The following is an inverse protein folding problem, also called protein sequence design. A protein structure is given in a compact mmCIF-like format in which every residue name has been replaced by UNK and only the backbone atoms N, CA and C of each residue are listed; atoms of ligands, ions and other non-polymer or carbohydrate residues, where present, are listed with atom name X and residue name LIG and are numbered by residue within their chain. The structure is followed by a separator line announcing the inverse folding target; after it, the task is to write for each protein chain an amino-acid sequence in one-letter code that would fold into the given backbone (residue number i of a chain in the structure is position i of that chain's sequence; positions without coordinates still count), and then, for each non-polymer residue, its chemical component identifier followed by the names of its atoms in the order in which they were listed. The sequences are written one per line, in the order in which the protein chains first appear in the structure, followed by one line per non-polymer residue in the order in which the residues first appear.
data_IF_968988020753
#
_entry.id   IF_968988020753
#
_cell.length_a   1.000
_cell.length_b   1.000
_cell.length_c   1.000
_cell.angle_alpha   90.00
_cell.angle_beta   90.00
_cell.angle_gamma   90.00
#
_symmetry.space_group_name_H-M   'P 1'
#
loop_
_entity.id
_entity.type
_entity.pdbx_description
1 polymer ?
#
# COMPACT_ATOMS: atom_id res chain seq x y z
N UNK A 1 -25.73 -43.60 13.04
CA UNK A 1 -25.60 -42.33 12.42
C UNK A 1 -24.64 -41.44 13.62
N UNK A 2 -23.76 -41.56 13.55
CA UNK A 2 -22.69 -40.17 14.46
C UNK A 2 -22.96 -38.84 13.98
N UNK A 3 -23.11 -38.09 14.55
CA UNK A 3 -22.93 -36.30 13.85
C UNK A 3 -21.50 -36.47 13.73
N UNK A 4 -21.19 -36.10 12.17
CA UNK A 4 -19.27 -35.55 11.90
C UNK A 4 -19.85 -34.67 12.87
N UNK A 5 -18.27 -34.64 13.79
CA UNK A 5 -18.14 -33.27 14.17
C UNK A 5 -17.78 -31.97 13.40
N UNK A 6 -18.42 -30.75 13.67
CA UNK A 6 -18.25 -29.47 13.22
C UNK A 6 -16.54 -29.29 13.00
N UNK A 7 -16.26 -29.13 12.03
CA UNK A 7 -14.65 -28.34 11.55
C UNK A 7 -14.55 -27.74 12.46
N UNK A 8 -13.30 -27.47 13.27
CA UNK A 8 -13.18 -25.74 13.91
C UNK A 8 -12.70 -25.23 12.68
N UNK A 9 -13.65 -23.89 12.56
CA UNK A 9 -13.38 -23.50 11.57
C UNK A 9 -13.03 -22.52 12.14
N UNK A 10 -11.52 -22.39 12.35
CA UNK A 10 -10.51 -21.25 13.33
C UNK A 10 -10.73 -20.06 12.45
N UNK A 11 -11.13 -18.61 13.40
CA UNK A 11 -11.24 -17.67 12.32
C UNK A 11 -10.59 -17.10 11.95
N UNK A 12 -11.19 -16.78 10.79
CA UNK A 12 -10.64 -16.17 9.28
C UNK A 12 -9.47 -14.44 10.11
N UNK A 13 -7.85 -14.43 9.62
CA UNK A 13 -7.80 -13.41 9.98
C UNK A 13 -7.28 -12.22 9.03
N UNK A 14 -7.85 -11.28 8.98
CA UNK A 14 -7.55 -9.58 8.23
C UNK A 14 -6.70 -8.88 8.47
N UNK A 15 -5.89 -8.84 8.10
CA UNK A 15 -4.65 -7.71 8.49
C UNK A 15 -4.44 -6.66 7.89
N UNK A 16 -4.33 -5.70 8.60
CA UNK A 16 -3.31 -4.38 8.32
C UNK A 16 -1.97 -3.47 9.19
N UNK A 17 -1.97 -3.02 8.45
CA UNK A 17 -0.54 -2.45 9.00
C UNK A 17 -0.34 -1.02 9.66
N UNK A 18 -0.48 -0.96 11.21
CA UNK A 18 -0.16 0.73 11.89
C UNK A 18 0.62 1.04 11.27
N UNK A 19 0.08 2.17 10.36
CA UNK A 19 1.48 3.13 9.51
C UNK A 19 1.20 4.57 10.05
N UNK A 20 2.21 4.97 9.23
CA UNK A 20 2.76 6.63 9.99
C UNK A 20 3.17 7.53 8.40
N UNK A 21 2.28 7.99 7.52
CA UNK A 21 2.59 8.54 6.52
C UNK A 21 3.15 9.70 6.26
N UNK A 22 4.88 10.16 5.94
CA UNK A 22 5.89 10.80 5.77
C UNK A 22 5.78 11.44 4.41
N UNK A 23 5.62 12.27 4.16
CA UNK A 23 5.38 12.79 2.60
C UNK A 23 6.94 13.73 2.15
N UNK A 24 7.78 13.48 1.39
CA UNK A 24 8.83 13.95 1.19
C UNK A 24 8.62 15.20 0.36
N UNK A 25 7.85 14.73 -0.87
CA UNK A 25 7.09 16.18 -1.41
C UNK A 25 5.85 16.06 -2.09
N UNK A 26 5.09 16.72 -2.45
CA UNK A 26 3.99 16.45 -3.08
C UNK A 26 3.97 17.19 -5.02
N UNK A 27 5.71 17.70 -4.83
CA UNK A 27 5.75 17.89 -6.72
C UNK A 27 6.25 16.62 -7.22
N UNK A 28 5.47 16.64 -8.48
CA UNK A 28 5.42 15.36 -9.12
C UNK A 28 5.55 15.99 -10.91
N UNK A 29 6.50 15.39 -10.94
CA UNK A 29 6.45 15.80 -12.95
C UNK A 29 5.39 14.89 -13.80
N UNK A 30 4.43 14.11 -13.29
CA UNK A 30 3.39 13.45 -14.13
C UNK A 30 2.26 14.34 -13.81
N UNK A 31 1.30 14.38 -14.47
CA UNK A 31 -0.17 14.71 -14.92
C UNK A 31 -1.01 14.06 -14.98
N UNK A 32 -1.14 13.05 -13.66
CA UNK A 32 -2.67 12.00 -13.43
C UNK A 32 -3.96 12.29 -13.53
N UNK A 33 -4.84 11.89 -14.77
CA UNK A 33 -6.05 12.66 -14.39
C UNK A 33 -6.63 12.73 -13.22
N UNK A 34 -6.29 11.91 -12.14
CA UNK A 34 -7.33 11.16 -11.22
C UNK A 34 -6.35 11.83 -10.00
N UNK A 35 -5.16 12.49 -9.77
CA UNK A 35 -4.45 12.46 -8.58
C UNK A 35 -4.70 14.16 -8.00
N UNK A 36 -5.25 13.82 -6.89
CA UNK A 36 -5.12 15.05 -6.13
C UNK A 36 -4.11 15.12 -4.86
N UNK A 37 -3.47 14.04 -4.75
CA UNK A 37 -2.05 14.15 -4.23
C UNK A 37 -1.11 15.33 -4.67
N UNK A 38 -0.82 15.52 -5.96
CA UNK A 38 0.46 16.05 -6.68
C UNK A 38 0.13 17.73 -6.62
N UNK A 39 1.29 18.04 -6.59
CA UNK A 39 1.43 19.44 -7.00
C UNK A 39 2.16 19.67 -8.05
N UNK A 40 1.82 20.89 -9.05
CA UNK A 40 2.48 20.20 -9.92
C UNK A 40 4.13 21.28 -9.88
N UNK A 41 5.17 21.32 -10.68
CA UNK A 41 6.21 21.46 -10.81
C UNK A 41 6.07 22.97 -11.17
N UNK A 42 6.65 23.53 -9.88
CA UNK A 42 6.57 25.33 -10.53
C UNK A 42 7.89 26.10 -10.50
N UNK A 43 9.07 25.00 -10.47
CA UNK A 43 9.87 25.69 -10.67
C UNK A 43 10.98 25.74 -9.14
N UNK A 44 9.86 25.93 -8.31
CA UNK A 44 11.05 25.63 -6.91
C UNK A 44 11.45 23.94 -6.56
N UNK A 45 12.37 23.91 -5.79
CA UNK A 45 12.82 22.85 -5.10
C UNK A 45 11.78 22.19 -4.94
N UNK A 46 11.75 20.69 -5.50
CA UNK A 46 10.88 19.77 -4.64
C UNK A 46 11.00 19.60 -3.41
N UNK A 47 12.00 19.95 -2.76
CA UNK A 47 11.82 19.50 -0.97
C UNK A 47 11.89 20.96 -0.25
N UNK A 48 11.24 22.26 -1.35
CA UNK A 48 11.25 23.51 -0.38
C UNK A 48 10.33 23.47 0.81
N UNK A 49 8.89 22.60 0.45
CA UNK A 49 7.92 22.37 1.62
C UNK A 49 7.96 21.00 2.27
N UNK A 50 9.31 20.35 1.69
CA UNK A 50 9.35 18.83 2.34
C UNK A 50 9.89 18.64 4.21
N UNK A 51 9.11 18.23 4.88
CA UNK A 51 9.52 17.95 6.15
C UNK A 51 10.84 17.82 6.34
N UNK A 52 11.57 18.36 7.54
CA UNK A 52 12.55 18.87 8.18
C UNK A 52 12.66 17.08 9.09
N UNK A 53 13.70 16.60 9.50
CA UNK A 53 13.94 15.84 10.13
C UNK A 53 13.34 15.95 11.48
N UNK A 54 13.20 16.95 12.45
CA UNK A 54 12.57 17.56 13.22
C UNK A 54 10.84 17.47 13.55
N UNK A 55 10.39 18.06 12.12
CA UNK A 55 9.17 17.62 11.67
C UNK A 55 8.82 16.03 11.57
N UNK A 56 9.81 15.06 10.98
CA UNK A 56 9.69 14.22 10.59
C UNK A 56 9.27 13.12 11.98
N UNK A 57 10.09 13.40 12.76
CA UNK A 57 10.51 13.07 13.99
C UNK A 57 8.97 13.42 14.40
N UNK A 58 8.97 14.40 14.96
CA UNK A 58 7.83 14.98 15.71
C UNK A 58 6.44 13.98 15.22
N UNK A 59 6.03 14.15 13.72
CA UNK A 59 5.29 13.61 13.46
C UNK A 59 5.26 11.92 13.42
N UNK A 60 6.06 11.41 13.76
CA UNK A 60 6.55 9.96 14.20
C UNK A 60 5.98 9.79 15.74
N UNK A 61 6.34 10.59 16.56
CA UNK A 61 6.45 10.56 17.96
C UNK A 61 4.95 11.21 18.56
N UNK A 62 4.40 11.55 17.21
CA UNK A 62 2.55 11.48 17.92
C UNK A 62 1.77 10.25 17.28
N UNK A 63 2.46 9.27 16.67
CA UNK A 63 1.84 8.39 16.56
C UNK A 63 2.64 7.11 16.71
N UNK A 64 2.25 7.22 18.06
CA UNK A 64 3.50 6.10 19.04
C UNK A 64 3.28 4.46 18.75
N UNK A 65 1.77 4.16 17.79
CA UNK A 65 1.29 2.92 17.65
C UNK A 65 1.78 2.29 16.06
N UNK A 66 2.64 2.93 15.67
CA UNK A 66 2.86 3.14 13.90
C UNK A 66 4.02 2.34 14.09
N UNK A 67 3.91 0.91 13.49
CA UNK A 67 5.39 -0.19 13.06
C UNK A 67 5.87 0.13 11.98
N UNK A 68 4.91 0.79 11.10
CA UNK A 68 5.56 1.03 9.40
C UNK A 68 5.66 2.67 9.45
N UNK A 69 6.58 3.21 8.69
CA UNK A 69 6.70 4.26 8.04
C UNK A 69 6.42 4.51 6.52
N UNK A 70 5.59 4.76 6.06
CA UNK A 70 5.23 5.13 4.42
C UNK A 70 5.44 6.06 4.35
N UNK A 71 6.42 6.23 3.31
CA UNK A 71 7.15 6.91 2.77
C UNK A 71 6.47 7.81 1.11
N UNK A 72 5.70 8.01 1.21
CA UNK A 72 4.88 8.51 -0.01
C UNK A 72 5.15 9.85 -1.15
N UNK A 73 6.01 9.74 -1.75
CA UNK A 73 6.62 10.79 -2.55
C UNK A 73 5.81 11.29 -4.07
N UNK A 74 5.38 12.53 -4.26
CA UNK A 74 5.47 12.85 -5.52
C UNK A 74 6.99 12.34 -6.09
N UNK A 75 6.71 12.08 -7.40
CA UNK A 75 7.62 11.49 -8.87
C UNK A 75 8.62 12.71 -9.13
N UNK A 76 9.70 12.76 -8.67
CA UNK A 76 11.22 13.27 -9.26
C UNK A 76 11.57 12.84 -10.95
N UNK A 77 11.69 13.62 -11.69
CA UNK A 77 12.17 13.04 -13.38
C UNK A 77 13.60 12.64 -12.60
N UNK A 78 14.31 11.57 -13.45
CA UNK A 78 15.45 11.39 -13.28
C UNK A 78 16.40 12.01 -14.22
N UNK A 79 16.02 13.10 -14.82
CA UNK A 79 16.93 13.74 -15.41
C UNK A 79 17.01 15.26 -14.81
N UNK A 80 15.69 15.48 -13.68
CA UNK A 80 15.74 16.43 -12.56
C UNK A 80 17.13 17.02 -11.91
N UNK A 81 17.85 18.28 -12.07
CA UNK A 81 18.89 18.39 -11.15
C UNK A 81 18.56 18.11 -9.58
N UNK A 82 17.40 18.04 -9.72
CA UNK A 82 16.67 17.80 -7.95
C UNK A 82 16.89 16.02 -7.53
N UNK A 83 16.85 15.73 -8.33
CA UNK A 83 16.53 14.16 -7.99
C UNK A 83 17.89 13.53 -7.11
N UNK A 84 19.15 14.08 -7.29
CA UNK A 84 20.24 13.36 -5.79
C UNK A 84 19.62 13.97 -4.82
N UNK A 85 19.23 15.20 -4.71
CA UNK A 85 19.04 15.68 -3.14
C UNK A 85 17.23 15.17 -2.47
N UNK A 86 16.29 14.69 -3.31
CA UNK A 86 14.98 14.01 -3.14
C UNK A 86 15.67 12.77 -2.94
N UNK A 87 16.31 12.28 -3.76
CA UNK A 87 16.47 10.86 -3.63
C UNK A 87 17.34 10.38 -1.74
N UNK A 88 18.08 11.46 -2.02
CA UNK A 88 18.95 11.43 -0.75
C UNK A 88 17.69 11.44 1.01
N UNK A 89 17.14 12.41 0.26
CA UNK A 89 15.76 12.57 1.89
C UNK A 89 14.75 11.87 1.60
N UNK A 90 14.74 10.76 0.81
CA UNK A 90 14.32 9.42 0.83
C UNK A 90 15.05 8.44 1.78
N UNK A 91 16.25 8.45 1.69
CA UNK A 91 17.20 7.34 2.35
C UNK A 91 17.13 8.64 4.03
N UNK A 92 17.62 9.30 4.03
CA UNK A 92 17.45 10.20 5.49
C UNK A 92 16.03 9.82 5.96
N UNK A 93 15.03 9.60 5.54
CA UNK A 93 13.81 9.35 6.03
C UNK A 93 13.75 7.96 6.57
N UNK A 94 13.83 7.11 5.21
CA UNK A 94 14.15 5.75 5.66
C UNK A 94 15.09 5.33 7.26
N UNK A 95 16.47 5.95 7.12
CA UNK A 95 16.83 5.66 8.16
C UNK A 95 16.45 6.43 9.76
N UNK A 96 15.90 7.33 9.84
CA UNK A 96 15.25 8.33 10.29
C UNK A 96 14.16 7.37 11.31
N UNK A 97 13.18 6.48 10.39
CA UNK A 97 11.99 5.26 10.51
C UNK A 97 12.63 4.31 11.77
N UNK A 98 13.76 3.79 10.98
CA UNK A 98 15.01 3.24 11.64
C UNK A 98 15.34 3.47 12.99
N UNK A 99 15.93 4.60 13.22
CA UNK A 99 16.50 4.57 14.30
C UNK A 99 14.87 4.95 15.62
N UNK A 100 13.79 5.50 14.70
CA UNK A 100 12.61 5.58 15.59
C UNK A 100 11.97 3.92 16.04
N UNK A 101 12.88 2.78 15.46
CA UNK A 101 12.55 1.35 16.20
C UNK A 101 10.92 1.20 15.12
N UNK A 102 10.84 1.57 13.66
CA UNK A 102 9.83 1.16 12.85
C UNK A 102 10.38 0.95 11.41
N UNK A 103 9.68 0.67 10.49
CA UNK A 103 9.92 -0.10 9.47
C UNK A 103 9.47 0.71 8.29
N UNK A 104 10.34 1.88 7.33
CA UNK A 104 9.88 1.69 6.32
C UNK A 104 9.11 1.32 5.61
N UNK A 105 8.21 1.65 4.65
CA UNK A 105 7.70 1.33 3.18
C UNK A 105 7.79 2.30 2.30
N UNK A 106 8.73 2.43 0.99
CA UNK A 106 8.79 3.77 0.31
C UNK A 106 7.95 3.22 -1.17
N UNK A 107 7.16 4.23 -1.23
CA UNK A 107 6.11 4.61 -2.28
C UNK A 107 6.59 5.44 -3.16
N UNK A 108 7.59 5.97 -3.96
CA UNK A 108 8.21 7.36 -4.25
C UNK A 108 8.19 7.36 -5.78
N UNK A 109 7.59 6.51 -6.82
CA UNK A 109 7.84 6.43 -8.55
C UNK A 109 8.70 5.49 -8.61
N UNK A 110 9.04 5.34 -10.24
CA UNK A 110 10.25 4.75 -10.30
C UNK A 110 11.41 4.97 -10.10
N UNK A 111 11.98 4.02 -9.65
CA UNK A 111 13.64 4.18 -9.34
C UNK A 111 15.01 4.06 -10.41
N UNK A 112 15.85 4.06 -10.73
CA UNK A 112 17.10 3.33 -10.84
C UNK A 112 17.56 2.50 -10.72
N UNK A 113 18.09 1.33 -10.65
CA UNK A 113 18.05 0.21 -9.96
C UNK A 113 19.31 -0.21 -8.83
N UNK A 114 20.30 1.56 -8.83
CA UNK A 114 21.08 1.45 -8.05
C UNK A 114 20.23 2.44 -6.91
N UNK A 115 19.26 3.20 -6.80
CA UNK A 115 18.22 3.70 -6.31
C UNK A 115 17.48 2.88 -5.53
N UNK A 116 16.83 1.75 -6.03
CA UNK A 116 15.87 0.38 -5.65
C UNK A 116 16.51 -0.23 -4.61
N UNK A 117 18.13 -0.72 -4.96
CA UNK A 117 18.55 -1.87 -4.58
C UNK A 117 19.47 -0.67 -3.18
N UNK A 118 19.04 0.90 -2.72
CA UNK A 118 19.87 1.20 -1.65
C UNK A 118 18.60 1.55 -1.03
N UNK A 119 17.52 1.66 -1.51
CA UNK A 119 16.45 1.82 -0.52
C UNK A 119 16.17 0.27 0.24
N UNK A 120 16.24 -0.65 -0.66
CA UNK A 120 15.79 -2.20 -0.30
C UNK A 120 16.38 -2.47 0.89
N UNK A 121 18.06 -2.02 0.96
CA UNK A 121 18.58 -2.38 1.94
C UNK A 121 18.11 -1.54 3.72
N UNK A 122 17.33 -0.38 3.24
CA UNK A 122 16.39 0.10 4.76
C UNK A 122 15.26 -0.46 4.99
N UNK A 123 14.61 -0.38 3.63
CA UNK A 123 12.85 -0.61 4.05
C UNK A 123 12.52 -2.33 3.70
N UNK A 124 11.42 -2.32 4.93
CA UNK A 124 10.77 -3.60 4.65
C UNK A 124 10.23 -3.96 3.35
N UNK A 125 9.29 -3.12 3.15
CA UNK A 125 8.55 -3.55 1.21
C UNK A 125 8.68 -2.48 0.91
N UNK A 126 8.74 -2.34 -0.44
CA UNK A 126 8.71 -1.04 -1.57
C UNK A 126 7.17 -1.31 -1.92
N UNK A 127 6.97 -0.42 -2.86
CA UNK A 127 5.18 -0.20 -3.56
C UNK A 127 5.69 0.65 -4.64
N UNK A 128 4.82 0.01 -6.38
CA UNK A 128 4.45 1.30 -6.92
C UNK A 128 3.26 0.50 -7.53
N UNK A 129 2.02 1.42 -7.66
CA UNK A 129 0.88 0.81 -8.81
C UNK A 129 1.36 0.51 -9.91
N UNK A 130 0.97 -0.62 -10.72
CA UNK A 130 0.87 -1.06 -11.78
C UNK A 130 -0.08 -0.26 -12.59
N UNK A 131 -1.51 0.24 -11.77
CA UNK A 131 -2.74 0.71 -12.11
C UNK A 131 -3.76 0.48 -13.11
N UNK A 132 -3.25 -0.38 -13.67
CA UNK A 132 -4.03 -1.10 -14.87
C UNK A 132 -3.43 -1.06 -16.55
N UNK A 133 -4.14 -1.79 -16.97
CA UNK A 133 -3.79 -1.70 -19.16
C UNK A 133 -4.95 -1.62 -19.56
N UNK A 134 -4.79 -0.78 -20.40
CA UNK A 134 -5.80 -0.94 -21.75
C UNK A 134 -5.80 1.14 -21.54
N UNK A 135 -6.84 1.13 -22.79
CA UNK A 135 -7.14 2.36 -22.96
C UNK A 135 -7.88 3.63 -22.09
N UNK A 136 -8.49 3.03 -20.99
CA UNK A 136 -8.79 4.02 -19.85
C UNK A 136 -6.91 4.98 -19.78
N UNK A 137 -6.68 3.45 -18.62
CA UNK A 137 -5.88 4.23 -18.40
C UNK A 137 -4.53 5.19 -19.46
N UNK A 138 -4.08 4.40 -20.88
CA UNK A 138 -3.67 5.38 -21.18
C UNK A 138 -4.24 7.11 -21.52
N UNK A 139 -5.74 7.30 -21.91
CA UNK A 139 -6.25 8.26 -21.58
C UNK A 139 -5.67 9.04 -20.63
N UNK A 140 -6.23 8.42 -19.10
CA UNK A 140 -5.80 8.88 -17.28
C UNK A 140 -4.22 9.75 -17.35
N UNK A 141 -3.03 8.68 -18.47
CA UNK A 141 -1.88 8.77 -18.17
C UNK A 141 -1.19 9.61 -19.37
N UNK A 142 -2.02 10.54 -20.33
CA UNK A 142 -1.41 10.73 -21.24
C UNK A 142 0.02 11.51 -21.21
N UNK A 143 0.04 12.51 -19.63
CA UNK A 143 0.70 13.36 -19.52
C UNK A 143 1.62 12.89 -18.39
N UNK A 144 1.54 11.34 -18.09
CA UNK A 144 2.04 10.90 -17.11
C UNK A 144 3.14 9.73 -17.88
N UNK A 145 4.54 9.96 -18.00
CA UNK A 145 5.47 9.76 -18.81
C UNK A 145 5.96 8.35 -18.01
N UNK A 146 6.04 7.94 -16.71
CA UNK A 146 6.30 7.30 -15.74
C UNK A 146 5.71 6.29 -15.56
N UNK A 147 4.02 6.65 -15.82
CA UNK A 147 3.07 5.88 -15.90
C UNK A 147 2.78 5.01 -17.16
N UNK A 148 4.00 4.92 -17.76
CA UNK A 148 3.38 3.87 -19.14
C UNK A 148 4.16 2.12 -18.68
N UNK A 149 3.17 1.59 -19.08
CA UNK A 149 3.27 0.33 -19.00
C UNK A 149 4.50 -0.23 -19.07
N UNK A 150 5.55 -0.07 -19.41
CA UNK A 150 6.73 -0.37 -20.59
C UNK A 150 7.66 0.39 -18.95
N UNK A 151 7.39 1.29 -18.48
CA UNK A 151 8.22 1.81 -17.52
C UNK A 151 7.57 0.65 -16.07
N UNK A 152 6.17 1.03 -15.98
CA UNK A 152 5.70 0.30 -14.62
C UNK A 152 6.15 -1.21 -14.56
N UNK A 153 6.09 -2.01 -15.67
CA UNK A 153 6.57 -3.56 -15.50
C UNK A 153 7.73 -3.52 -15.51
N UNK A 154 9.09 -2.61 -15.69
CA UNK A 154 10.41 -2.56 -15.56
C UNK A 154 10.46 -2.39 -14.20
N UNK A 155 9.88 -1.36 -13.66
CA UNK A 155 10.17 -1.25 -12.21
C UNK A 155 9.83 -2.51 -11.40
N UNK A 156 8.28 -3.45 -12.03
CA UNK A 156 8.35 -4.49 -10.94
C UNK A 156 9.08 -5.47 -10.91
N UNK A 157 9.49 -5.56 -12.27
CA UNK A 157 10.91 -6.74 -12.91
C UNK A 157 11.84 -6.37 -12.22
N UNK A 158 12.53 -5.62 -11.98
CA UNK A 158 13.58 -4.56 -10.96
C UNK A 158 13.17 -4.75 -9.63
N UNK A 159 12.36 -4.79 -9.27
CA UNK A 159 12.06 -5.37 -7.57
C UNK A 159 12.34 -6.54 -7.37
N UNK A 160 11.67 -7.35 -8.38
CA UNK A 160 11.91 -9.10 -8.28
C UNK A 160 13.18 -9.58 -8.69
N UNK A 161 14.37 -8.71 -9.55
CA UNK A 161 15.49 -8.99 -9.84
C UNK A 161 16.53 -8.97 -8.27
N UNK A 162 16.00 -8.04 -7.72
CA UNK A 162 16.66 -7.38 -6.41
C UNK A 162 15.98 -8.35 -5.44
N UNK A 163 15.05 -9.03 -5.17
CA UNK A 163 14.01 -9.71 -3.93
C UNK A 163 13.66 -9.23 -3.42
N UNK A 164 13.36 -8.03 -3.57
CA UNK A 164 12.79 -6.88 -2.78
C UNK A 164 10.76 -6.83 -2.53
N UNK A 165 10.47 -7.60 -1.42
CA UNK A 165 9.60 -7.28 -1.08
C UNK A 165 8.07 -6.34 -1.43
N UNK A 166 7.35 -6.11 -2.62
CA UNK A 166 7.06 -5.29 -3.60
C UNK A 166 5.08 -5.92 -3.53
N UNK A 167 4.46 -4.54 -2.94
CA UNK A 167 3.27 -3.76 -3.14
C UNK A 167 3.17 -3.16 -4.43
N UNK A 168 2.16 -3.79 -5.22
CA UNK A 168 1.62 -3.52 -6.25
C UNK A 168 -0.02 -3.17 -6.53
N UNK A 169 -0.28 -2.63 -7.56
CA UNK A 169 -2.17 -2.49 -7.79
C UNK A 169 -2.55 -1.95 -8.75
N UNK A 170 -3.93 -2.47 -8.81
CA UNK A 170 -4.97 -1.54 -9.80
C UNK A 170 -5.33 -0.55 -9.47
N UNK A 171 -5.97 0.58 -10.05
CA UNK A 171 -6.89 1.66 -9.78
C UNK A 171 -8.22 1.45 -10.36
N UNK A 172 -9.18 1.37 -9.80
CA UNK A 172 -10.26 0.16 -10.56
C UNK A 172 -11.38 1.43 -10.45
N UNK A 173 -12.55 1.15 -11.60
CA UNK A 173 -13.55 1.63 -11.48
C UNK A 173 -13.42 2.67 -12.99
N UNK A 174 -12.17 3.10 -13.44
CA UNK A 174 -11.85 4.31 -14.49
C UNK A 174 -12.11 4.51 -16.02
N UNK A 175 -13.08 3.81 -16.31
CA UNK A 175 -13.65 3.03 -17.41
C UNK A 175 -13.02 1.94 -18.28
N UNK A 176 -11.99 1.62 -17.77
CA UNK A 176 -11.71 -0.09 -17.89
C UNK A 176 -12.60 -1.00 -18.30
N UNK A 177 -12.34 -1.89 -19.60
CA UNK A 177 -13.19 -3.04 -18.95
C UNK A 177 -12.46 -3.89 -18.28
N UNK A 178 -13.54 -5.09 -18.01
CA UNK A 178 -13.44 -6.54 -17.39
C UNK A 178 -12.03 -7.28 -17.86
N UNK A 179 -12.16 -6.99 -19.46
CA UNK A 179 -11.23 -7.72 -20.00
C UNK A 179 -9.56 -7.25 -19.40
N UNK A 180 -9.22 -5.89 -19.57
CA UNK A 180 -7.93 -4.85 -19.13
C UNK A 180 -8.04 -5.42 -17.68
N UNK A 181 -8.68 -5.45 -16.87
CA UNK A 181 -8.69 -5.95 -15.34
C UNK A 181 -7.86 -7.27 -15.56
N UNK A 182 -8.65 -8.43 -15.98
CA UNK A 182 -7.77 -9.84 -15.73
C UNK A 182 -6.76 -9.68 -16.72
N UNK A 183 -6.58 -9.29 -17.82
CA UNK A 183 -5.09 -8.80 -17.80
C UNK A 183 -4.04 -8.70 -17.41
N UNK A 184 -4.52 -7.54 -16.78
CA UNK A 184 -3.22 -6.68 -15.90
C UNK A 184 -3.63 -7.79 -14.75
N UNK A 185 -4.06 -8.51 -13.87
CA UNK A 185 -4.00 -9.22 -13.11
C UNK A 185 -3.34 -10.49 -13.56
N UNK A 186 -3.46 -11.14 -14.43
CA UNK A 186 -2.60 -12.20 -15.34
C UNK A 186 -1.00 -11.99 -15.49
N UNK A 187 -1.01 -10.55 -15.91
CA UNK A 187 0.49 -10.14 -16.03
C UNK A 187 1.29 -10.14 -14.03
N UNK A 188 0.09 -9.78 -13.20
CA UNK A 188 1.02 -9.45 -12.05
C UNK A 188 1.31 -11.43 -11.72
N UNK A 189 0.31 -12.32 -12.35
CA UNK A 189 0.55 -13.45 -11.80
C UNK A 189 1.64 -14.01 -12.17
N UNK A 190 2.16 -13.49 -13.61
CA UNK A 190 3.35 -14.00 -14.17
C UNK A 190 4.55 -13.49 -13.37
N UNK A 191 4.54 -12.42 -13.00
CA UNK A 191 5.71 -11.55 -12.28
C UNK A 191 5.75 -12.26 -11.27
N UNK A 192 4.30 -13.11 -10.48
CA UNK A 192 4.75 -13.12 -8.77
C UNK A 192 5.63 -14.86 -9.54
N UNK A 193 4.90 -15.43 -10.04
CA UNK A 193 5.80 -17.19 -10.34
C UNK A 193 6.70 -16.44 -11.19
N UNK A 194 7.28 -15.68 -11.59
CA UNK A 194 8.79 -15.52 -12.12
C UNK A 194 9.71 -15.44 -10.69
N UNK A 195 9.27 -14.51 -9.97
CA UNK A 195 10.22 -14.00 -9.30
C UNK A 195 10.00 -13.89 -7.67
N UNK A 196 8.49 -14.19 -7.48
CA UNK A 196 8.75 -14.29 -5.94
C UNK A 196 8.53 -13.13 -5.02
N UNK A 197 8.16 -11.84 -5.67
CA UNK A 197 8.54 -10.83 -5.13
C UNK A 197 7.58 -10.32 -4.39
N UNK A 198 6.23 -10.48 -5.03
CA UNK A 198 4.91 -9.45 -5.01
C UNK A 198 4.30 -10.35 -3.65
N UNK A 199 4.31 -9.46 -2.51
CA UNK A 199 3.53 -9.47 -1.50
C UNK A 199 2.20 -9.55 -1.46
N UNK A 200 1.52 -8.14 -2.16
CA UNK A 200 0.24 -7.66 -1.92
C UNK A 200 -0.18 -7.28 -3.12
N UNK A 201 -1.32 -6.96 -3.49
CA UNK A 201 -1.85 -6.67 -4.96
C UNK A 201 -3.24 -5.64 -4.21
N UNK A 202 -2.79 -4.48 -4.43
CA UNK A 202 -3.91 -3.23 -3.94
C UNK A 202 -5.03 -3.20 -5.22
N UNK A 203 -6.18 -3.72 -4.41
CA UNK A 203 -7.81 -3.73 -5.14
C UNK A 203 -8.19 -2.35 -5.35
N UNK A 204 -7.73 -1.10 -5.80
CA UNK A 204 -8.09 0.45 -4.99
C UNK A 204 -9.29 0.90 -6.05
N UNK A 205 -10.44 0.71 -5.26
CA UNK A 205 -11.41 1.79 -6.08
C UNK A 205 -11.15 3.08 -6.20
N UNK A 206 -11.57 3.49 -7.28
CA UNK A 206 -11.57 5.26 -7.57
C UNK A 206 -12.11 5.41 -6.85
N UNK A 207 -12.14 6.77 -6.31
CA UNK A 207 -12.69 7.98 -6.30
C UNK A 207 -12.79 8.91 -6.26
N UNK A 208 -13.31 9.87 -6.82
CA UNK A 208 -13.01 11.23 -7.17
C UNK A 208 -12.55 12.20 -6.35
N UNK A 209 -11.74 13.43 -6.23
CA UNK A 209 -11.64 14.37 -5.64
C UNK A 209 -12.82 14.53 -5.16
N UNK A 210 -13.75 15.11 -4.20
CA UNK A 210 -14.58 15.58 -3.91
C UNK A 210 -14.90 16.42 -2.41
N UNK A 211 -15.39 17.59 -2.49
CA UNK A 211 -15.02 18.29 -1.25
C UNK A 211 -16.44 17.12 0.24
N UNK A 212 -17.08 16.43 -0.36
CA UNK A 212 -17.36 15.35 0.76
C UNK A 212 -17.19 13.57 0.10
N UNK A 213 -16.74 13.01 0.59
CA UNK A 213 -17.18 11.44 0.15
C UNK A 213 -18.61 11.14 -0.51
N UNK A 214 -18.12 10.28 -1.66
CA UNK A 214 -19.39 9.89 -2.53
C UNK A 214 -19.02 8.16 -2.48
N UNK A 215 -20.35 7.46 -1.88
CA UNK A 215 -20.17 6.26 -1.48
C UNK A 215 -19.88 5.41 -2.65
N UNK A 216 -19.89 4.34 -3.06
CA UNK A 216 -20.24 3.23 -4.54
C UNK A 216 -21.25 3.02 -4.27
N UNK A 217 -21.98 2.61 -5.74
CA UNK A 217 -22.99 2.31 -5.38
C UNK A 217 -23.32 1.12 -5.58
N UNK A 218 -24.31 0.39 -5.56
CA UNK A 218 -24.52 -1.07 -5.81
C UNK A 218 -24.02 -2.06 -7.11
N UNK A 219 -23.88 -1.39 -7.84
CA UNK A 219 -23.69 -1.54 -9.33
C UNK A 219 -22.26 -1.44 -9.60
N UNK A 220 -21.44 -0.75 -8.67
CA UNK A 220 -20.07 -0.51 -8.60
C UNK A 220 -19.09 -1.53 -7.53
N UNK A 221 -19.99 -1.79 -6.54
CA UNK A 221 -19.73 -3.01 -5.71
C UNK A 221 -19.27 -3.45 -6.11
N UNK A 222 -20.66 -4.46 -7.01
CA UNK A 222 -20.77 -5.79 -7.65
C UNK A 222 -19.50 -6.21 -8.44
N UNK A 223 -19.38 -5.23 -9.62
CA UNK A 223 -18.29 -5.15 -10.49
C UNK A 223 -16.99 -5.09 -9.77
N UNK A 224 -16.78 -4.48 -9.04
CA UNK A 224 -15.66 -4.19 -8.19
C UNK A 224 -15.65 -5.85 -7.28
N UNK A 225 -16.57 -6.63 -6.76
CA UNK A 225 -16.66 -8.02 -5.95
C UNK A 225 -16.31 -8.90 -7.08
N UNK A 226 -16.54 -8.89 -8.20
CA UNK A 226 -16.09 -9.91 -9.12
C UNK A 226 -15.18 -9.71 -9.68
N UNK A 227 -14.36 -8.48 -9.77
CA UNK A 227 -13.18 -8.45 -9.83
C UNK A 227 -12.14 -9.14 -8.29
N UNK A 228 -12.28 -8.79 -7.82
CA UNK A 228 -12.28 -9.28 -6.30
C UNK A 228 -11.88 -10.89 -6.36
N UNK A 229 -13.27 -11.59 -6.78
CA UNK A 229 -12.93 -13.11 -6.73
C UNK A 229 -12.15 -13.69 -7.54
N UNK A 230 -12.18 -12.53 -8.75
CA UNK A 230 -11.43 -13.17 -9.98
C UNK A 230 -9.79 -12.80 -9.88
N UNK A 231 -9.23 -12.00 -9.00
CA UNK A 231 -8.11 -11.87 -8.62
C UNK A 231 -7.59 -12.85 -7.22
N UNK A 232 -8.52 -13.35 -6.72
CA UNK A 232 -8.30 -14.23 -5.97
C UNK A 232 -8.01 -15.56 -6.41
N UNK A 233 -8.70 -16.23 -7.65
CA UNK A 233 -8.23 -17.07 -8.69
C UNK A 233 -7.14 -17.17 -9.41
N UNK A 234 -6.87 -15.65 -9.66
CA UNK A 234 -5.94 -15.69 -10.84
C UNK A 234 -4.33 -15.48 -10.30
N UNK A 235 -4.62 -15.04 -8.84
CA UNK A 235 -3.21 -14.80 -8.49
C UNK A 235 -2.61 -15.81 -7.43
N UNK A 236 -1.48 -16.12 -7.47
CA UNK A 236 -1.23 -17.10 -6.40
C UNK A 236 -1.61 -17.10 -4.71
N UNK A 237 -2.24 -18.09 -3.94
CA UNK A 237 -2.65 -17.74 -3.33
C UNK A 237 -1.83 -17.33 -2.05
N UNK A 238 -0.34 -16.80 -2.03
CA UNK A 238 0.80 -16.60 -1.19
C UNK A 238 0.76 -14.96 -1.33
N UNK A 239 0.29 -14.52 -2.30
CA UNK A 239 0.07 -12.99 -2.38
C UNK A 239 -1.60 -12.09 -1.91
N UNK A 240 -1.52 -11.67 -0.88
CA UNK A 240 -2.13 -10.68 -0.30
C UNK A 240 -3.25 -10.02 -0.92
N UNK A 241 -4.28 -9.68 -1.04
CA UNK A 241 -5.12 -9.13 -2.15
C UNK A 241 -5.55 -7.92 -0.84
N UNK A 242 -5.38 -6.32 -0.91
CA UNK A 242 -5.58 -5.53 -0.32
C UNK A 242 -6.37 -4.42 -0.72
N UNK A 243 -7.61 -4.38 0.06
CA UNK A 243 -8.53 -3.53 -0.11
C UNK A 243 -8.49 -2.08 1.06
N UNK A 244 -8.17 -0.68 0.37
CA UNK A 244 -8.14 0.23 1.23
C UNK A 244 -9.64 0.94 1.96
N UNK A 245 -9.71 0.17 3.33
CA UNK A 245 -11.18 0.69 4.12
C UNK A 245 -11.70 1.62 3.71
N UNK A 246 -10.86 2.64 3.98
CA UNK A 246 -11.76 4.24 3.73
C UNK A 246 -12.89 4.23 2.27
N UNK A 247 -11.87 3.41 1.03
CA UNK A 247 -12.25 3.68 -0.43
C UNK A 247 -13.88 2.92 -0.54
N UNK A 248 -14.45 2.10 0.69
CA UNK A 248 -15.18 1.12 0.53
C UNK A 248 -16.30 1.40 1.65
N UNK A 249 -17.51 1.33 1.52
CA UNK A 249 -18.59 1.07 2.20
C UNK A 249 -18.25 0.56 3.42
N UNK A 250 -18.16 0.75 4.45
CA UNK A 250 -17.80 0.04 6.01
C UNK A 250 -18.32 -1.09 6.61
N UNK A 251 -19.69 -1.02 6.34
CA UNK A 251 -20.91 -1.94 6.60
C UNK A 251 -20.32 -3.04 5.57
N UNK A 252 -20.31 -2.92 4.50
CA UNK A 252 -19.79 -4.24 3.09
C UNK A 252 -18.58 -4.58 2.96
N UNK A 253 -17.74 -4.54 4.16
CA UNK A 253 -16.26 -4.23 4.08
C UNK A 253 -16.60 -6.21 3.90
N UNK A 254 -17.43 -7.22 5.01
CA UNK A 254 -17.50 -8.38 4.81
C UNK A 254 -17.75 -9.10 3.47
N UNK A 255 -18.60 -8.03 2.87
CA UNK A 255 -18.48 -8.86 1.35
C UNK A 255 -17.12 -8.87 0.15
N UNK A 256 -16.67 -7.97 0.43
CA UNK A 256 -15.03 -7.89 0.05
C UNK A 256 -14.35 -8.88 0.98
N UNK A 257 -13.89 -9.23 1.79
CA UNK A 257 -13.38 -10.60 2.46
C UNK A 257 -13.95 -11.62 1.71
N UNK A 258 -15.25 -12.07 1.85
CA UNK A 258 -15.38 -13.09 1.50
C UNK A 258 -15.42 -13.33 0.09
N UNK A 259 -15.92 -12.08 -0.95
CA UNK A 259 -14.80 -12.47 -1.94
C UNK A 259 -13.29 -12.64 -2.22
N UNK A 260 -12.58 -12.58 -1.63
CA UNK A 260 -11.23 -12.60 -1.27
C UNK A 260 -10.33 -12.14 -1.10
N UNK A 261 -10.81 -10.75 -0.49
CA UNK A 261 -9.65 -9.90 0.65
C UNK A 261 -8.98 -10.64 2.03
N UNK A 262 -8.06 -10.22 2.04
CA UNK A 262 -7.05 -10.95 3.36
C UNK A 262 -6.64 -9.58 4.34
N UNK A 263 -6.52 -8.25 3.28
CA UNK A 263 -5.63 -6.99 4.05
C UNK A 263 -5.83 -6.22 3.86
N UNK A 264 -5.98 -4.91 4.63
CA UNK A 264 -6.70 -3.71 4.43
C UNK A 264 -4.97 -2.57 4.75
N UNK A 265 -4.24 -3.25 4.24
CA UNK A 265 -3.08 -1.79 4.49
C UNK A 265 -2.72 -1.11 5.22
N UNK A 266 -1.70 0.04 4.85
CA UNK A 266 -1.09 0.53 5.54
C UNK A 266 -2.35 1.82 6.54
N UNK A 267 -2.55 1.83 7.33
CA UNK A 267 -3.81 2.74 8.12
C UNK A 267 -3.17 3.79 8.88
N UNK A 268 -3.12 5.13 8.44
CA UNK A 268 -2.86 6.44 9.79
C UNK A 268 -4.27 7.05 9.64
N UNK A 269 -3.75 7.63 10.42
CA UNK A 269 -4.68 8.48 11.08
C UNK A 269 -5.69 9.51 10.49
N UNK A 270 -5.07 9.80 8.96
CA UNK A 270 -5.51 10.68 8.02
C UNK A 270 -4.86 9.91 6.94
N UNK A 271 -6.04 9.65 5.74
CA UNK A 271 -5.43 9.63 4.42
C UNK A 271 -4.63 10.79 3.38
N UNK A 272 -4.12 11.01 3.07
CA UNK A 272 -3.00 11.97 2.10
C UNK A 272 -3.33 12.31 1.13
N UNK A 273 -4.20 11.06 0.49
CA UNK A 273 -4.45 10.78 -0.87
C UNK A 273 -5.54 11.40 -1.26
N UNK A 274 -6.60 10.59 -0.32
CA UNK A 274 -7.98 10.55 -0.39
C UNK A 274 -8.31 11.52 0.84
N UNK A 275 -8.26 12.72 0.88
CA UNK A 275 -8.80 13.52 2.17
C UNK A 275 -10.27 13.70 2.38
N UNK A 276 -10.82 13.46 1.24
CA UNK A 276 -12.45 13.53 1.54
C UNK A 276 -12.94 12.11 1.94
N UNK A 277 -12.15 11.06 2.13
CA UNK A 277 -12.79 9.75 2.16
C UNK A 277 -12.07 9.85 4.06
N UNK A 278 -12.04 9.66 5.04
CA UNK A 278 -11.86 9.48 6.15
C UNK A 278 -11.55 8.14 6.34
N UNK A 279 -10.39 7.39 6.69
CA UNK A 279 -10.24 6.26 7.94
C UNK A 279 -10.84 5.81 8.61
N UNK A 280 -11.28 4.81 8.72
CA UNK A 280 -12.11 4.37 9.26
C UNK A 280 -10.88 3.66 10.85
N UNK A 281 -11.42 3.69 12.20
CA UNK A 281 -10.70 3.68 12.76
C UNK A 281 -10.51 1.90 12.86
N UNK A 282 -9.20 1.68 13.78
CA UNK A 282 -8.91 -0.31 14.27
C UNK A 282 -9.97 -0.28 15.15
N UNK A 283 -10.89 0.19 15.70
CA UNK A 283 -11.60 0.20 16.61
C UNK A 283 -12.96 -0.10 16.03
N UNK A 284 -13.61 0.29 14.69
CA UNK A 284 -14.57 0.38 13.91
C UNK A 284 -14.23 -0.79 12.88
N UNK A 285 -13.07 -1.05 12.62
CA UNK A 285 -12.67 -2.13 11.86
C UNK A 285 -12.78 -3.68 12.26
N UNK A 286 -12.58 -3.63 13.77
CA UNK A 286 -12.33 -4.48 14.44
C UNK A 286 -14.20 -4.96 14.99
N UNK A 287 -14.96 -4.34 15.20
CA UNK A 287 -16.07 -4.52 15.27
C UNK A 287 -16.64 -5.13 14.30
N UNK A 288 -16.92 -4.19 13.14
CA UNK A 288 -17.47 -4.64 11.71
C UNK A 288 -16.98 -6.09 11.63
N UNK A 289 -15.68 -6.31 11.32
CA UNK A 289 -15.14 -7.68 11.50
C UNK A 289 -15.22 -8.56 12.12
N UNK A 290 -15.38 -8.50 13.44
CA UNK A 290 -15.76 -9.17 14.49
C UNK A 290 -17.27 -10.11 14.20
N UNK A 291 -18.38 -9.11 14.71
CA UNK A 291 -19.71 -9.47 13.71
C UNK A 291 -20.25 -10.44 12.96
N UNK A 292 -18.58 -9.86 11.19
CA UNK A 292 -18.78 -10.51 10.62
C UNK A 292 -17.73 -12.35 10.36
N UNK A 293 -17.13 -12.26 11.91
CA UNK A 293 -16.67 -13.38 12.34
C UNK A 293 -15.13 -13.71 11.50
N UNK A 294 -14.46 -12.42 11.44
CA UNK A 294 -13.44 -11.89 11.05
C UNK A 294 -12.39 -11.65 12.53
N UNK A 295 -11.11 -11.58 12.40
CA UNK A 295 -10.18 -11.65 13.32
C UNK A 295 -9.23 -10.15 12.64
N UNK A 296 -9.50 -8.86 12.69
CA UNK A 296 -8.63 -8.05 12.73
C UNK A 296 -6.91 -8.08 13.47
N UNK A 297 -6.32 -8.64 12.49
CA UNK A 297 -4.85 -8.87 13.11
C UNK A 297 -3.83 -7.71 12.97
N UNK A 298 -3.12 -7.06 13.03
CA UNK A 298 -2.08 -5.71 13.21
C UNK A 298 -0.61 -6.83 12.48
N UNK A 299 -0.60 -6.27 11.21
CA UNK A 299 1.32 -6.58 10.86
C UNK A 299 2.27 -5.83 10.39
N UNK A 300 3.58 -6.05 10.09
CA UNK A 300 4.53 -5.12 9.65
C UNK A 300 3.79 -4.47 8.31
N UNK A 301 5.02 -3.80 7.51
CA UNK A 301 4.64 -3.58 5.88
C UNK A 301 5.32 -4.53 5.44
N UNK A 302 5.88 -5.64 5.66
CA UNK A 302 6.41 -6.47 5.21
C UNK A 302 5.52 -7.72 5.46
N UNK A 303 4.74 -8.45 4.84
CA UNK A 303 4.07 -9.73 5.54
C UNK A 303 4.87 -11.06 5.81
N UNK A 304 4.85 -11.82 6.62
CA UNK A 304 5.63 -12.61 7.18
C UNK A 304 6.33 -13.52 6.20
N UNK A 305 5.85 -14.23 5.75
CA UNK A 305 6.54 -15.34 4.59
C UNK A 305 7.67 -14.44 3.60
N UNK A 306 7.22 -12.90 3.56
CA UNK A 306 8.36 -12.29 2.63
C UNK A 306 9.88 -11.91 3.77
N UNK A 307 9.13 -12.45 5.22
CA UNK A 307 10.51 -11.52 5.90
C UNK A 307 12.08 -12.09 5.35
N UNK A 308 11.72 -13.40 5.30
CA UNK A 308 13.54 -14.22 4.53
C UNK A 308 13.75 -13.32 3.78
N UNK A 309 13.26 -13.05 2.64
CA UNK A 309 13.66 -11.94 1.46
C UNK A 309 14.81 -11.25 2.23
N UNK A 310 14.27 -10.52 3.64
CA UNK A 310 14.65 -9.55 3.96
C UNK A 310 16.55 -9.26 4.00
N UNK A 311 17.37 -8.93 3.98
CA UNK A 311 18.99 -8.59 4.36
C UNK A 311 19.16 -8.35 6.09
N UNK A 312 20.07 -9.18 6.35
CA UNK A 312 20.02 -9.36 8.05
C UNK A 312 19.81 -8.41 8.77
N UNK A 313 20.17 -7.34 8.58
CA UNK A 313 20.07 -6.15 9.56
C UNK A 313 18.62 -5.77 9.16
N UNK A 314 17.85 -6.06 8.11
CA UNK A 314 16.39 -5.58 8.40
C UNK A 314 15.45 -6.44 9.05
N UNK A 315 15.92 -7.90 8.44
CA UNK A 315 15.40 -8.95 9.54
C UNK A 315 15.32 -9.19 10.91
N UNK A 316 16.30 -8.39 11.19
CA UNK A 316 16.37 -8.08 12.93
C UNK A 316 15.60 -7.04 13.55
N UNK A 317 15.59 -6.08 12.70
CA UNK A 317 14.63 -4.59 13.04
C UNK A 317 13.44 -4.89 12.57
N UNK A 318 13.25 -6.13 11.58
CA UNK A 318 11.66 -6.40 11.55
C UNK A 318 10.74 -7.62 12.84
N UNK A 319 12.01 -8.63 13.60
CA UNK A 319 11.68 -9.37 14.46
C UNK A 319 11.57 -7.81 15.64
N UNK A 320 12.12 -7.00 16.12
CA UNK A 320 12.14 -6.09 17.14
C UNK A 320 10.48 -5.56 16.80
N UNK A 321 10.27 -5.00 15.98
CA UNK A 321 9.22 -4.48 15.22
C UNK A 321 7.98 -5.34 15.66
N UNK A 322 8.03 -6.52 15.49
CA UNK A 322 7.12 -7.30 15.68
C UNK A 322 6.38 -7.87 16.84
N UNK A 323 7.60 -7.95 17.66
CA UNK A 323 7.49 -8.08 19.26
C UNK A 323 7.05 -6.95 19.95
N UNK A 324 7.07 -5.64 19.61
CA UNK A 324 6.45 -4.48 19.69
C UNK A 324 4.89 -4.38 19.75
N UNK A 325 4.64 -4.56 18.31
CA UNK A 325 3.37 -5.11 18.11
C UNK A 325 2.44 -5.91 18.75
N UNK A 326 3.30 -7.25 18.74
CA UNK A 326 2.57 -8.06 19.80
C UNK A 326 2.36 -7.68 21.18
N UNK A 327 3.32 -7.26 21.66
CA UNK A 327 3.15 -6.75 23.09
C UNK A 327 2.40 -5.57 23.36
N UNK A 328 2.09 -5.16 22.58
CA UNK A 328 0.92 -3.57 22.44
C UNK A 328 -0.77 -4.40 22.63
N UNK A 329 -0.74 -5.51 22.03
CA UNK A 329 -2.10 -6.60 21.51
C UNK A 329 -2.48 -7.19 23.05
N UNK A 330 -1.32 -7.70 24.23
CA UNK A 330 -1.30 -8.24 24.80
C UNK A 330 -1.81 -7.53 26.42
N UNK A 331 -1.12 -6.04 26.23
CA UNK A 331 -1.04 -5.49 27.34
C UNK A 331 -2.49 -4.83 27.83
N UNK A 332 -3.58 -4.74 27.08
CA UNK A 332 -4.62 -4.83 27.59
C UNK A 332 -4.99 -2.73 27.28
N UNK A 333 -4.15 -2.35 27.07
CA UNK A 333 -3.95 -0.56 27.16
C UNK A 333 -4.75 -0.36 25.57
N UNK A 334 -5.48 0.70 25.96
CA UNK A 334 -6.60 1.45 25.41
C UNK A 334 -6.12 1.66 24.17
N UNK A 335 -6.84 1.16 22.88
CA UNK A 335 -5.54 1.74 21.60
C UNK A 335 -5.32 2.92 21.38
N UNK A 336 -3.92 3.43 21.52
CA UNK A 336 -3.40 4.29 21.21
C UNK A 336 -3.65 5.10 20.31
N UNK A 337 -4.53 4.72 19.42
CA UNK A 337 -5.41 5.31 18.20
C UNK A 337 -5.96 6.28 19.01
N UNK A 338 -5.92 7.50 18.50
CA UNK A 338 -6.60 8.79 18.92
C UNK A 338 -7.92 8.75 18.64
#
# INVERSE_FOLDING_TARGET
MHPISGADVGVRRITWSPSATLVPTRFCFNSCGYCSFRRPPDGLDPLADGLSDAQAQAALRRRPWAAEVLLLSGEVSPGSPQRRSWFGRLLALSRLAWIEGRLPHTNAGPLSIAEMAALGRLNGSMGLMLEGLGPAYDALHRRSPSKSLAVRLGQLQQAGRLGIPFTTGLLLGVGESLGDRLAALELLAQLQRRWGHLQEVILQPFRPDATSALLLNATEQADLLDTIAAARTILPPEVHLQLPPNLWPLQELPAALAAGIDDLGGIDSSDVINRAYPQPTPSQLAEVLGQAGYELTPRLCVHQAWCRCLPLALRRQALRAESRLLASKSSGLRSPWP
#
